data_IF_077965156064
#
_entry.id   IF_077965156064
#
_cell.length_a   1.000
_cell.length_b   1.000
_cell.length_c   1.000
_cell.angle_alpha   90.00
_cell.angle_beta   90.00
_cell.angle_gamma   90.00
#
_symmetry.space_group_name_H-M   'P 1'
#
loop_
_entity.id
_entity.type
_entity.pdbx_description
1 polymer ?
#
# COMPACT_ATOMS: atom_id res chain seq x y z
N UNK A 1 10.62 -16.66 -0.73
CA UNK A 1 9.63 -16.26 -0.46
C UNK A 1 9.03 -17.26 -1.42
N UNK A 2 7.70 -17.82 -0.19
CA UNK A 2 6.50 -18.85 -1.13
C UNK A 2 5.55 -17.60 -1.89
N UNK A 3 5.96 -17.81 -3.25
CA UNK A 3 5.23 -16.89 -4.54
C UNK A 3 3.62 -17.16 -3.69
N UNK A 4 2.68 -15.94 -3.32
CA UNK A 4 1.35 -16.51 -3.57
C UNK A 4 0.87 -16.65 -5.02
N UNK A 5 0.12 -17.75 -4.93
CA UNK A 5 -0.47 -18.46 -6.17
C UNK A 5 -0.93 -17.19 -7.16
N UNK A 6 -0.54 -16.92 -7.66
CA UNK A 6 -1.62 -15.56 -8.62
C UNK A 6 -3.10 -16.42 -9.27
N UNK A 7 -2.81 -17.58 -9.46
CA UNK A 7 -4.51 -18.07 -9.66
C UNK A 7 -5.42 -18.05 -8.72
N UNK A 8 -4.87 -18.78 -7.81
CA UNK A 8 -5.47 -18.89 -6.21
C UNK A 8 -6.01 -17.29 -5.53
N UNK A 9 -5.11 -16.40 -6.08
CA UNK A 9 -5.51 -14.80 -5.78
C UNK A 9 -6.50 -14.69 -6.90
N UNK A 10 -6.41 -14.74 -8.00
CA UNK A 10 -7.46 -14.86 -8.99
C UNK A 10 -8.91 -15.12 -8.53
N UNK A 11 -8.76 -16.20 -8.72
CA UNK A 11 -9.85 -17.50 -7.85
C UNK A 11 -10.88 -16.28 -6.64
N UNK A 12 -9.88 -15.83 -5.55
CA UNK A 12 -10.58 -15.60 -4.22
C UNK A 12 -10.78 -14.28 -4.61
N UNK A 13 -10.19 -13.19 -5.30
CA UNK A 13 -11.00 -11.65 -5.52
C UNK A 13 -12.03 -12.03 -6.73
N UNK A 14 -12.10 -13.58 -7.15
CA UNK A 14 -13.73 -13.41 -8.07
C UNK A 14 -12.87 -13.12 -9.73
N UNK A 15 -11.97 -12.96 -10.20
CA UNK A 15 -11.68 -12.71 -11.22
C UNK A 15 -11.82 -13.50 -12.64
N UNK A 16 -12.16 -14.45 -12.65
CA UNK A 16 -12.37 -15.73 -13.09
C UNK A 16 -13.85 -16.12 -13.07
N UNK A 17 -14.86 -15.29 -12.41
CA UNK A 17 -16.16 -15.46 -12.42
C UNK A 17 -16.77 -14.45 -14.13
N UNK A 18 -17.44 -15.57 -14.54
CA UNK A 18 -18.15 -15.45 -15.77
C UNK A 18 -19.60 -14.90 -15.13
N UNK A 19 -20.01 -13.73 -15.52
CA UNK A 19 -21.10 -13.01 -14.57
C UNK A 19 -22.79 -13.47 -14.29
N UNK A 20 -23.18 -13.75 -13.55
CA UNK A 20 -24.86 -13.78 -13.62
C UNK A 20 -24.86 -11.81 -13.12
N UNK A 21 -26.02 -11.60 -13.86
CA UNK A 21 -25.86 -10.53 -13.92
C UNK A 21 -26.61 -9.52 -12.63
N UNK A 22 -26.82 -10.05 -11.62
CA UNK A 22 -27.31 -9.57 -10.24
C UNK A 22 -26.22 -10.03 -9.12
N UNK A 23 -25.42 -10.21 -8.98
CA UNK A 23 -25.15 -11.31 -7.68
C UNK A 23 -23.58 -10.40 -7.87
N UNK A 24 -23.51 -9.92 -6.09
CA UNK A 24 -22.04 -9.34 -5.72
C UNK A 24 -20.76 -10.72 -6.13
N UNK A 25 -20.14 -10.47 -6.65
CA UNK A 25 -18.70 -11.54 -6.69
C UNK A 25 -18.39 -11.12 -5.71
N UNK A 26 -18.30 -12.72 -5.03
CA UNK A 26 -17.64 -12.92 -3.57
C UNK A 26 -16.03 -12.75 -3.68
N UNK A 27 -15.43 -11.85 -2.63
CA UNK A 27 -13.84 -12.11 -2.17
C UNK A 27 -13.79 -12.40 -0.84
N UNK A 28 -12.23 -13.66 -1.09
CA UNK A 28 -11.82 -14.10 -0.13
C UNK A 28 -10.23 -13.56 0.57
N UNK A 29 -10.02 -13.95 1.88
CA UNK A 29 -9.09 -13.24 2.32
C UNK A 29 -8.04 -12.06 1.59
N UNK A 30 -9.44 -11.11 1.86
CA UNK A 30 -8.88 -9.47 1.40
C UNK A 30 -9.27 -8.75 2.75
N UNK A 31 -8.55 -7.81 2.81
CA UNK A 31 -8.81 -6.90 4.30
C UNK A 31 -8.23 -5.60 4.02
N UNK A 32 -9.35 -4.62 4.52
CA UNK A 32 -8.55 -3.02 4.63
C UNK A 32 -7.76 -3.03 5.94
N UNK A 33 -6.89 -2.85 6.29
CA UNK A 33 -6.26 -1.83 7.42
C UNK A 33 -5.77 -0.70 7.12
N UNK A 34 -6.14 0.01 8.96
CA UNK A 34 -5.88 0.94 8.86
C UNK A 34 -5.62 1.69 10.45
N UNK A 35 -4.90 2.47 10.50
CA UNK A 35 -4.32 3.33 12.02
C UNK A 35 -5.12 4.22 12.30
N UNK A 36 -6.16 4.78 13.03
CA UNK A 36 -6.84 5.98 13.62
C UNK A 36 -5.88 7.53 13.70
N UNK A 37 -6.22 8.14 12.65
CA UNK A 37 -5.34 9.41 12.66
C UNK A 37 -5.73 10.56 13.78
N UNK A 38 -6.83 10.13 14.17
CA UNK A 38 -6.84 11.15 15.64
C UNK A 38 -6.23 10.87 17.20
N UNK A 39 -5.27 9.67 16.92
CA UNK A 39 -4.28 9.67 18.38
C UNK A 39 -3.36 10.35 18.32
N UNK A 40 -2.45 10.22 16.91
CA UNK A 40 -1.57 11.39 17.00
C UNK A 40 -1.43 11.96 15.69
N UNK A 41 -1.12 13.41 16.00
CA UNK A 41 -1.04 14.46 15.19
C UNK A 41 -0.16 14.37 13.84
N UNK A 42 0.83 13.88 13.86
CA UNK A 42 1.84 13.20 13.17
C UNK A 42 2.60 12.21 13.25
N UNK A 43 2.77 11.00 11.75
CA UNK A 43 4.07 9.57 11.76
C UNK A 43 4.78 10.54 11.19
N UNK A 44 4.47 10.99 9.89
CA UNK A 44 5.39 11.63 9.13
C UNK A 44 5.54 12.54 8.84
N UNK A 45 6.77 13.50 9.48
CA UNK A 45 7.35 14.83 9.74
C UNK A 45 7.61 15.51 8.49
N UNK A 46 8.70 14.56 7.37
CA UNK A 46 9.43 15.39 6.19
C UNK A 46 9.43 14.04 5.59
N UNK A 47 10.04 14.35 3.98
CA UNK A 47 10.50 13.33 3.10
C UNK A 47 10.87 12.04 3.25
N UNK A 48 12.19 12.34 3.96
CA UNK A 48 12.81 11.18 4.46
C UNK A 48 12.01 10.20 4.95
N UNK A 49 11.19 11.05 6.49
CA UNK A 49 10.51 9.61 6.77
C UNK A 49 9.30 8.80 5.76
N UNK A 50 8.65 9.67 5.26
CA UNK A 50 7.93 8.92 3.97
C UNK A 50 8.87 8.17 3.68
N UNK A 51 9.92 8.58 2.59
CA UNK A 51 10.58 7.63 2.07
C UNK A 51 11.53 6.03 2.69
N UNK A 52 11.74 6.10 3.98
CA UNK A 52 12.07 5.07 5.17
C UNK A 52 10.47 4.20 5.42
N UNK A 53 9.35 4.67 5.32
CA UNK A 53 8.29 4.34 5.45
C UNK A 53 7.95 3.56 3.84
N UNK A 54 8.47 4.04 3.11
CA UNK A 54 8.04 3.66 1.85
C UNK A 54 8.77 2.14 1.18
N UNK A 55 10.32 2.49 1.76
CA UNK A 55 11.12 1.85 1.55
C UNK A 55 10.86 0.06 2.88
N UNK A 56 10.57 0.57 3.74
CA UNK A 56 9.98 -0.50 4.87
C UNK A 56 9.04 -1.30 4.37
N UNK A 57 7.66 -1.19 3.23
CA UNK A 57 6.76 -1.62 3.18
C UNK A 57 7.52 -2.98 2.63
N UNK A 58 8.51 -2.33 1.52
CA UNK A 58 9.01 -3.53 0.74
C UNK A 58 10.15 -4.88 1.80
N UNK A 59 10.27 -4.11 2.76
CA UNK A 59 11.59 -4.88 3.59
C UNK A 59 10.87 -5.71 4.60
N UNK A 60 9.64 -5.20 5.23
CA UNK A 60 8.67 -5.86 6.10
C UNK A 60 7.93 -7.34 5.12
N UNK A 61 7.83 -6.39 4.33
CA UNK A 61 6.52 -7.83 3.21
C UNK A 61 7.47 -8.44 2.65
N UNK A 62 8.88 -9.12 2.72
CA UNK A 62 9.93 -10.23 2.53
C UNK A 62 9.80 -11.22 3.71
N UNK A 63 9.10 -11.04 5.06
CA UNK A 63 8.76 -11.46 5.72
C UNK A 63 7.57 -12.25 6.25
N UNK A 64 6.53 -11.65 5.53
CA UNK A 64 5.06 -12.47 5.21
C UNK A 64 4.12 -12.76 4.26
N UNK A 65 3.71 -13.85 4.16
CA UNK A 65 2.89 -14.55 3.13
C UNK A 65 1.57 -13.51 2.63
N UNK A 66 1.51 -11.98 2.17
CA UNK A 66 0.76 -11.46 2.09
C UNK A 66 1.15 -10.34 0.91
N UNK A 67 0.02 -9.75 0.07
CA UNK A 67 0.04 -9.15 -1.02
C UNK A 67 -0.70 -7.63 -1.22
N UNK A 68 0.23 -6.65 -1.29
CA UNK A 68 -0.63 -5.05 -1.30
C UNK A 68 -1.45 -5.08 -2.53
N UNK A 69 -2.50 -4.71 -2.41
CA UNK A 69 -3.32 -4.29 -3.61
C UNK A 69 -3.44 -2.92 -3.62
N UNK A 70 -3.61 -2.34 -2.53
CA UNK A 70 -3.60 -0.66 -2.63
C UNK A 70 -3.15 -0.08 -1.37
N UNK A 71 -2.13 0.65 -0.80
CA UNK A 71 -1.83 1.39 0.33
C UNK A 71 -1.90 3.36 0.09
N UNK A 72 -1.93 3.80 1.08
CA UNK A 72 -1.61 5.09 1.12
C UNK A 72 -1.36 5.44 2.59
N UNK A 73 0.34 5.89 2.60
CA UNK A 73 1.10 6.61 3.75
C UNK A 73 0.62 8.12 3.99
N UNK A 74 -0.28 8.80 5.01
CA UNK A 74 -0.83 10.01 5.02
C UNK A 74 0.03 10.17 6.40
N UNK A 75 0.50 11.52 6.53
CA UNK A 75 1.29 12.32 7.46
C UNK A 75 0.77 11.68 8.68
N UNK A 76 -0.53 11.35 9.06
CA UNK A 76 -1.00 10.86 10.32
C UNK A 76 -1.63 9.46 10.76
N UNK A 77 -2.01 8.92 9.47
CA UNK A 77 -2.70 7.57 9.96
C UNK A 77 -2.22 6.72 8.46
N UNK A 78 -2.44 5.59 8.40
CA UNK A 78 -2.00 4.63 7.21
C UNK A 78 -3.29 3.70 6.38
N UNK A 79 -3.26 3.69 5.55
CA UNK A 79 -4.47 2.98 4.75
C UNK A 79 -3.25 1.65 3.68
N UNK A 80 -3.74 0.28 4.31
CA UNK A 80 -3.34 -0.96 3.74
C UNK A 80 -5.04 -1.60 2.93
N UNK A 81 -5.02 -2.05 1.86
CA UNK A 81 -5.71 -3.39 1.13
C UNK A 81 -4.76 -4.36 0.80
N UNK A 82 -4.69 -5.67 1.65
CA UNK A 82 -4.51 -6.60 1.84
C UNK A 82 -4.94 -7.99 1.37
N UNK A 83 -4.13 -9.00 0.95
CA UNK A 83 -4.41 -9.82 0.36
C UNK A 83 -3.81 -11.22 0.90
N UNK A 84 -4.55 -12.14 1.38
CA UNK A 84 -3.40 -13.23 2.02
C UNK A 84 -4.68 -13.60 3.41
N UNK A 85 -4.05 -14.61 3.95
CA UNK A 85 -4.85 -15.34 5.50
C UNK A 85 -4.18 -14.07 6.67
N UNK A 86 -5.49 -13.89 7.42
CA UNK A 86 -5.65 -13.16 8.00
C UNK A 86 -4.23 -12.35 9.32
N UNK A 87 -4.07 -13.73 9.98
CA UNK A 87 -2.71 -13.76 10.63
C UNK A 87 -1.50 -13.07 9.77
N UNK A 88 -1.17 -14.03 8.71
CA UNK A 88 -0.12 -12.62 7.91
C UNK A 88 -0.14 -11.49 7.68
N UNK A 89 -1.55 -11.21 7.07
CA UNK A 89 -1.93 -9.88 7.16
C UNK A 89 -1.51 -8.80 8.20
N UNK A 90 -2.01 -9.67 9.25
CA UNK A 90 -2.13 -8.79 10.27
C UNK A 90 -0.90 -8.72 11.27
N UNK A 91 0.04 -9.66 10.90
CA UNK A 91 1.44 -9.94 10.98
C UNK A 91 2.28 -8.68 10.82
N UNK A 92 2.12 -8.73 9.31
CA UNK A 92 2.66 -7.80 8.54
C UNK A 92 2.58 -6.30 9.15
N UNK A 93 1.19 -5.62 9.18
CA UNK A 93 0.73 -4.62 9.65
C UNK A 93 1.46 -4.35 11.28
N UNK A 94 1.61 -4.86 11.49
CA UNK A 94 2.08 -4.93 13.55
C UNK A 94 3.32 -4.64 13.21
N UNK A 95 3.88 -5.61 12.34
CA UNK A 95 5.83 -5.42 12.39
C UNK A 95 5.59 -4.03 11.37
N UNK A 96 5.52 -3.54 10.42
CA UNK A 96 5.39 -2.66 9.78
C UNK A 96 4.73 -1.01 10.65
N UNK A 97 4.11 -1.11 11.26
CA UNK A 97 3.76 0.13 12.69
C UNK A 97 4.76 0.18 13.17
N UNK A 98 5.25 -0.84 14.20
CA UNK A 98 6.28 -1.15 15.25
C UNK A 98 7.77 -0.70 14.32
N UNK A 99 8.24 -1.24 13.30
CA UNK A 99 9.20 -0.58 13.20
C UNK A 99 9.38 1.17 12.69
N UNK A 100 8.75 1.17 12.22
CA UNK A 100 7.91 2.37 11.85
C UNK A 100 7.89 3.72 12.98
N UNK A 101 7.21 3.06 13.89
CA UNK A 101 7.61 3.67 15.14
C UNK A 101 9.08 4.10 15.71
N UNK A 102 9.31 2.57 15.72
CA UNK A 102 10.86 3.24 16.31
C UNK A 102 11.61 3.72 15.64
N UNK A 103 11.19 4.09 14.32
CA UNK A 103 12.33 4.94 13.49
C UNK A 103 12.36 6.35 13.57
N UNK A 104 10.73 6.56 13.87
CA UNK A 104 9.69 7.86 14.10
C UNK A 104 10.50 8.83 15.19
N UNK A 105 10.04 7.77 16.59
CA UNK A 105 10.74 8.02 17.89
C UNK A 105 12.18 8.36 18.28
N UNK A 106 12.75 7.24 17.32
CA UNK A 106 14.50 7.78 17.51
C UNK A 106 14.78 8.72 16.29
N UNK A 107 13.94 9.05 15.47
CA UNK A 107 14.59 10.24 14.73
C UNK A 107 14.20 11.81 14.96
N UNK A 108 13.21 11.45 15.80
CA UNK A 108 12.28 12.93 16.44
C UNK A 108 12.39 12.58 18.12
N UNK A 109 13.22 11.87 18.24
CA UNK A 109 13.01 11.83 19.95
C UNK A 109 12.04 12.26 20.32
N UNK A 110 11.03 11.32 20.02
CA UNK A 110 9.75 11.13 20.99
C UNK A 110 9.54 9.62 21.28
N UNK A 111 8.54 9.60 22.17
CA UNK A 111 8.45 8.84 23.06
C UNK A 111 7.09 7.47 22.36
N UNK A 112 7.57 6.17 22.23
CA UNK A 112 6.75 5.03 21.43
C UNK A 112 5.43 6.19 20.70
N UNK A 113 5.66 6.79 19.71
CA UNK A 113 4.77 7.41 19.09
C UNK A 113 3.77 6.91 18.60
N UNK A 114 4.16 6.21 17.44
CA UNK A 114 3.19 5.24 16.79
C UNK A 114 2.62 4.05 17.63
N UNK A 115 3.33 3.41 18.09
CA UNK A 115 3.11 1.80 18.61
C UNK A 115 2.05 2.04 19.84
N UNK A 116 1.25 3.25 19.83
CA UNK A 116 0.33 3.24 20.88
C UNK A 116 -0.83 3.38 19.78
N UNK A 117 -1.02 3.76 18.61
CA UNK A 117 -2.01 3.60 17.69
C UNK A 117 -2.60 2.14 17.47
N UNK A 118 -4.27 2.36 17.62
CA UNK A 118 -5.07 1.14 17.40
C UNK A 118 -4.39 0.85 15.83
N UNK A 119 -4.32 -0.59 15.48
CA UNK A 119 -4.84 -1.00 14.11
C UNK A 119 -6.17 -1.31 14.27
N UNK A 120 -6.95 -1.01 13.09
CA UNK A 120 -8.35 -1.12 12.48
C UNK A 120 -8.19 -2.19 11.27
N UNK A 121 -9.30 -2.98 11.41
CA UNK A 121 -8.99 -4.35 10.03
C UNK A 121 -10.70 -4.13 9.68
N UNK A 122 -10.87 -4.65 8.66
CA UNK A 122 -12.20 -4.90 7.65
C UNK A 122 -11.97 -5.93 6.96
N UNK A 123 -12.90 -6.93 7.07
CA UNK A 123 -13.17 -7.94 5.79
C UNK A 123 -13.42 -7.24 4.63
N UNK A 124 -12.77 -7.54 3.24
CA UNK A 124 -13.65 -7.64 2.03
C UNK A 124 -14.13 -8.66 1.63
N UNK A 125 -15.13 -9.02 1.35
CA UNK A 125 -15.85 -9.82 1.04
C UNK A 125 -16.83 -10.08 -0.30
N UNK A 126 -16.60 -8.75 -1.28
CA UNK A 126 -17.36 -8.72 -2.07
C UNK A 126 -16.13 -7.67 -3.01
N UNK A 127 -16.84 -8.39 -4.09
CA UNK A 127 -15.84 -7.23 -5.65
C UNK A 127 -15.95 -5.68 -5.60
N UNK A 128 -17.34 -5.19 -5.06
CA UNK A 128 -18.07 -4.05 -5.52
C UNK A 128 -17.75 -3.11 -4.34
N UNK A 129 -16.86 -3.42 -3.04
CA UNK A 129 -17.18 -3.36 -1.81
C UNK A 129 -15.32 -3.28 -1.63
N UNK A 130 -14.33 -4.48 -2.30
CA UNK A 130 -12.94 -4.26 -2.86
C UNK A 130 -13.06 -2.51 -3.62
N UNK A 131 -13.59 -2.63 -4.42
CA UNK A 131 -13.18 -1.44 -5.57
C UNK A 131 -13.51 -0.18 -4.82
N UNK A 132 -14.28 0.21 -4.10
CA UNK A 132 -14.63 1.20 -3.36
C UNK A 132 -13.63 0.94 -1.99
N UNK A 133 -13.28 0.32 -1.80
CA UNK A 133 -12.49 0.25 -0.37
C UNK A 133 -10.83 0.44 -1.24
N UNK A 134 -10.63 0.07 -2.40
CA UNK A 134 -9.69 0.61 -3.03
C UNK A 134 -9.29 1.85 -3.12
N UNK A 135 -10.68 2.68 -4.04
CA UNK A 135 -10.62 4.21 -4.25
C UNK A 135 -10.30 4.90 -3.03
N UNK A 136 -11.44 4.62 -2.07
CA UNK A 136 -10.99 4.83 -0.62
C UNK A 136 -9.78 5.47 -0.10
N UNK A 137 -8.90 4.55 -0.03
CA UNK A 137 -7.80 4.19 0.26
C UNK A 137 -6.80 5.18 -0.96
N UNK A 138 -6.79 4.77 -2.09
CA UNK A 138 -6.02 6.42 -2.65
C UNK A 138 -6.70 8.03 -2.77
N UNK A 139 -7.79 8.25 -2.38
CA UNK A 139 -8.33 9.22 -2.43
C UNK A 139 -8.44 9.68 -0.81
N UNK A 140 -7.60 9.48 0.08
CA UNK A 140 -7.65 10.03 1.16
C UNK A 140 -6.41 10.88 1.30
N UNK A 141 -5.89 11.50 0.28
CA UNK A 141 -4.77 13.17 0.20
C UNK A 141 -5.92 14.42 -0.11
N UNK A 142 -6.95 14.42 -1.42
CA UNK A 142 -7.45 14.83 -2.14
C UNK A 142 -9.13 15.19 -0.86
N UNK A 143 -9.47 13.97 -0.25
CA UNK A 143 -10.20 14.08 0.71
C UNK A 143 -10.16 14.98 2.41
N UNK A 144 -8.81 14.62 2.71
CA UNK A 144 -7.79 15.42 3.80
C UNK A 144 -7.52 16.91 2.72
N UNK A 145 -7.85 17.45 2.12
CA UNK A 145 -7.47 18.58 1.47
C UNK A 145 -6.31 19.15 1.08
N UNK A 146 -5.75 18.32 0.93
CA UNK A 146 -3.82 18.38 0.23
C UNK A 146 -4.42 18.45 -1.27
N UNK A 147 -3.21 18.92 -1.79
CA UNK A 147 -3.27 19.42 -3.33
C UNK A 147 -2.70 18.09 -4.52
N UNK A 148 -3.55 17.26 -3.92
CA UNK A 148 -3.17 15.87 -4.48
C UNK A 148 -4.35 15.67 -6.13
N UNK A 149 -4.04 14.89 -6.46
CA UNK A 149 -5.33 13.98 -7.00
C UNK A 149 -4.91 12.44 -6.18
N UNK A 150 -6.11 11.65 -6.58
CA UNK A 150 -6.10 10.59 -6.69
C UNK A 150 -4.51 9.63 -7.03
N UNK A 151 -4.53 10.23 -8.54
CA UNK A 151 -3.17 9.39 -8.82
C UNK A 151 -1.91 10.15 -9.21
N UNK A 152 -1.42 11.27 -8.20
CA UNK A 152 -0.28 11.83 -7.90
C UNK A 152 0.29 11.89 -6.68
N UNK A 153 -0.52 11.45 -5.65
CA UNK A 153 0.42 11.53 -4.14
C UNK A 153 1.55 10.51 -4.83
N UNK A 154 2.58 11.58 -4.01
CA UNK A 154 3.86 10.27 -4.01
C UNK A 154 3.97 8.66 -2.75
N UNK A 155 2.90 8.88 -2.20
CA UNK A 155 3.06 8.47 -0.79
C UNK A 155 2.17 7.36 -1.06
N UNK A 156 1.13 6.88 -1.77
CA UNK A 156 0.34 6.27 -1.77
C UNK A 156 0.85 4.80 -3.62
N UNK A 157 -0.39 4.09 -3.61
CA UNK A 157 -0.43 2.74 -5.00
C UNK A 157 -0.95 3.68 -5.99
N UNK A 158 -1.95 5.08 -5.93
CA UNK A 158 -2.91 5.25 -6.99
C UNK A 158 -2.71 5.66 -7.87
N UNK A 159 -0.93 5.99 -8.34
CA UNK A 159 -0.03 6.65 -9.42
C UNK A 159 -0.06 4.89 -9.71
N UNK A 160 -0.12 4.09 -9.37
CA UNK A 160 0.34 2.82 -10.12
C UNK A 160 -0.68 2.21 -11.42
N UNK A 161 -2.07 2.38 -11.11
CA UNK A 161 -3.15 1.50 -12.18
C UNK A 161 -3.29 2.61 -13.04
N UNK A 162 -3.75 1.91 -14.31
CA UNK A 162 -3.86 2.08 -15.73
C UNK A 162 -2.90 3.43 -16.36
N UNK A 163 -1.37 3.47 -15.47
CA UNK A 163 -0.63 3.78 -16.29
C UNK A 163 -0.06 2.93 -17.83
N UNK A 164 0.18 4.08 -18.75
CA UNK A 164 1.05 3.30 -19.48
C UNK A 164 2.62 3.03 -18.85
N UNK A 165 3.04 1.83 -19.41
CA UNK A 165 4.21 1.40 -18.86
C UNK A 165 5.23 2.10 -19.16
N UNK A 166 5.25 3.54 -19.01
CA UNK A 166 6.61 4.52 -19.52
C UNK A 166 6.51 5.81 -18.89
N UNK A 167 5.40 5.99 -18.32
CA UNK A 167 4.80 7.68 -18.01
C UNK A 167 5.41 8.06 -16.42
N UNK A 168 5.75 6.99 -15.52
CA UNK A 168 6.74 7.09 -14.37
C UNK A 168 8.38 7.61 -14.93
N UNK A 169 8.50 7.06 -16.10
CA UNK A 169 9.84 8.17 -16.33
C UNK A 169 9.64 9.19 -17.09
N UNK A 170 8.94 9.93 -16.42
CA UNK A 170 9.57 11.78 -17.47
C UNK A 170 11.31 11.56 -17.25
N UNK A 171 12.22 10.83 -17.24
CA UNK A 171 13.24 11.26 -17.70
C UNK A 171 13.41 9.73 -19.24
N UNK A 172 13.79 10.93 -20.24
CA UNK A 172 14.58 9.74 -21.00
C UNK A 172 14.33 8.54 -21.27
N UNK A 173 14.03 7.58 -22.22
CA UNK A 173 13.86 6.49 -22.08
C UNK A 173 15.42 5.70 -22.83
N UNK A 174 16.20 6.70 -22.61
CA UNK A 174 18.07 6.58 -22.61
C UNK A 174 18.91 6.14 -21.92
N UNK A 175 18.01 5.66 -20.19
CA UNK A 175 18.58 5.54 -18.92
C UNK A 175 18.27 3.73 -18.65
N UNK A 176 17.12 2.79 -18.93
CA UNK A 176 17.16 1.65 -18.44
C UNK A 176 18.59 0.92 -17.54
N UNK A 177 20.06 1.37 -18.62
CA UNK A 177 21.45 0.60 -18.35
C UNK A 177 21.34 1.30 -16.56
N UNK A 178 21.17 2.29 -16.12
CA UNK A 178 21.19 3.00 -14.69
C UNK A 178 20.39 2.89 -14.01
N UNK A 179 19.38 2.54 -13.97
CA UNK A 179 18.63 1.96 -12.93
C UNK A 179 19.34 1.03 -11.33
N UNK A 180 19.70 2.20 -10.55
CA UNK A 180 19.92 1.39 -9.12
C UNK A 180 19.03 0.19 -8.77
N UNK A 181 19.42 -0.87 -8.26
CA UNK A 181 19.12 -1.57 -7.67
C UNK A 181 19.43 -1.54 -5.85
N UNK A 182 18.68 -2.36 -5.11
CA UNK A 182 19.31 -2.50 -3.50
C UNK A 182 20.49 -3.11 -3.69
N UNK A 183 20.85 -3.94 -3.78
CA UNK A 183 21.98 -4.96 -3.94
C UNK A 183 23.10 -4.01 -4.55
N UNK A 184 23.17 -3.06 -5.58
CA UNK A 184 24.06 -2.34 -5.53
C UNK A 184 24.71 -1.17 -4.92
N UNK A 185 23.44 -0.61 -3.78
CA UNK A 185 23.81 0.36 -2.68
C UNK A 185 25.30 -0.38 -1.60
N UNK A 186 26.15 0.97 -1.40
CA UNK A 186 26.93 0.55 -0.78
C UNK A 186 26.48 0.39 1.00
N UNK A 187 26.84 0.27 1.62
CA UNK A 187 26.14 -0.27 3.31
C UNK A 187 25.73 1.09 3.99
N UNK A 188 26.23 2.32 3.83
CA UNK A 188 26.23 3.36 4.20
C UNK A 188 24.40 3.63 3.68
N UNK A 189 24.69 3.42 2.78
CA UNK A 189 23.44 4.18 1.71
C UNK A 189 22.15 3.31 2.21
N UNK A 190 22.49 1.85 1.89
CA UNK A 190 21.27 1.00 2.29
C UNK A 190 21.00 1.30 3.72
N UNK A 191 21.93 1.29 4.93
CA UNK A 191 21.26 1.72 5.68
C UNK A 191 21.21 3.15 6.28
N UNK A 192 21.22 4.35 5.41
CA UNK A 192 20.20 5.07 5.44
C UNK A 192 19.02 4.99 5.11
N UNK A 193 18.50 4.42 3.99
CA UNK A 193 17.57 4.52 3.41
C UNK A 193 16.57 3.12 4.03
N UNK A 194 16.74 1.73 4.24
CA UNK A 194 16.10 0.86 4.43
C UNK A 194 16.59 0.63 6.40
N UNK A 195 17.59 1.52 7.37
CA UNK A 195 17.75 1.26 8.33
C UNK A 195 18.19 -0.29 8.46
N UNK A 196 18.97 -0.89 7.48
CA UNK A 196 19.15 -2.03 7.87
C UNK A 196 20.41 -2.26 6.31
N UNK A 197 21.88 -3.33 6.35
CA UNK A 197 22.49 -3.37 5.90
C UNK A 197 22.61 -4.01 5.15
N UNK A 198 23.69 -4.51 4.25
CA UNK A 198 23.80 -6.37 3.83
C UNK A 198 22.45 -6.39 3.09
N UNK A 199 21.57 -6.17 2.60
CA UNK A 199 20.60 -6.01 2.01
C UNK A 199 21.37 -6.84 -0.23
N UNK A 200 20.67 -7.67 -0.53
CA UNK A 200 21.06 -8.14 -1.22
C UNK A 200 19.74 -8.89 -2.08
N UNK A 201 18.76 -7.67 -2.37
CA UNK A 201 17.18 -7.61 -3.31
C UNK A 201 17.67 -7.40 -4.40
N UNK A 202 17.53 -7.43 -5.63
CA UNK A 202 17.24 -7.19 -6.97
C UNK A 202 16.03 -6.48 -7.20
N UNK A 203 15.68 -5.32 -6.34
CA UNK A 203 14.49 -4.83 -6.36
C UNK A 203 15.30 -3.52 -7.01
N UNK A 204 14.29 -2.78 -7.74
CA UNK A 204 14.43 -1.43 -8.37
C UNK A 204 14.40 -0.09 -7.65
N UNK A 205 15.30 1.01 -8.05
CA UNK A 205 15.01 2.25 -6.95
C UNK A 205 14.29 2.95 -8.05
N UNK A 206 13.52 3.59 -7.74
CA UNK A 206 13.26 5.39 -8.33
C UNK A 206 13.38 6.20 -7.15
N UNK A 207 14.53 7.25 -7.63
CA UNK A 207 15.87 7.83 -7.06
C UNK A 207 15.92 7.26 -5.45
N UNK A 208 15.63 7.38 -4.27
CA UNK A 208 15.80 6.95 -2.72
C UNK A 208 14.71 5.88 -2.66
N UNK A 209 13.89 5.52 -3.03
CA UNK A 209 12.69 4.07 -2.58
C UNK A 209 12.85 3.31 -3.95
N UNK A 210 12.60 2.02 -3.19
CA UNK A 210 12.04 0.81 -3.98
C UNK A 210 10.84 0.90 -4.74
N UNK A 211 11.05 1.01 -6.07
CA UNK A 211 9.52 0.96 -7.38
C UNK A 211 8.37 0.46 -6.91
N UNK A 212 7.22 0.90 -6.59
CA UNK A 212 6.33 0.30 -5.67
C UNK A 212 5.30 -0.83 -6.60
N UNK A 213 6.29 -0.78 -8.04
CA UNK A 213 5.78 -1.72 -8.61
C UNK A 213 6.46 -3.32 -8.48
N UNK A 214 7.19 -3.25 -7.41
CA UNK A 214 8.42 -4.05 -7.15
C UNK A 214 7.37 -5.02 -5.84
N UNK A 215 6.38 -4.26 -5.49
CA UNK A 215 5.48 -4.85 -3.77
C UNK A 215 3.80 -4.83 -4.09
N UNK A 216 3.68 -4.06 -5.47
CA UNK A 216 2.27 -4.04 -5.62
C UNK A 216 1.80 -4.64 -6.63
N UNK A 217 0.52 -5.88 -6.79
CA UNK A 217 -0.03 -6.57 -7.64
C UNK A 217 -1.07 -5.69 -8.18
N UNK A 218 -0.29 -4.63 -9.20
CA UNK A 218 -1.36 -3.69 -10.03
C UNK A 218 -1.90 -4.38 -11.00
N UNK A 219 -1.43 -4.86 -11.18
CA UNK A 219 -2.20 -6.21 -12.70
C UNK A 219 -3.29 -7.08 -12.01
N UNK A 220 -3.53 -7.10 -10.60
CA UNK A 220 -4.32 -7.66 -10.54
C UNK A 220 -5.32 -6.89 -9.71
N UNK A 221 -5.46 -5.61 -9.32
CA UNK A 221 -5.98 -4.26 -9.14
C UNK A 221 -6.54 -4.07 -10.74
N UNK A 222 -5.83 -3.69 -11.61
CA UNK A 222 -6.45 -3.39 -13.07
C UNK A 222 -7.57 -4.37 -13.49
N UNK A 223 -7.14 -5.59 -13.46
CA UNK A 223 -8.15 -6.87 -13.81
C UNK A 223 -9.63 -6.82 -12.86
N UNK A 224 -9.36 -6.41 -11.42
CA UNK A 224 -10.61 -6.11 -10.82
C UNK A 224 -11.56 -4.87 -10.99
N UNK A 225 -11.09 -3.63 -11.51
CA UNK A 225 -11.49 -2.76 -12.22
C UNK A 225 -11.83 -2.78 -13.88
N UNK A 226 -10.92 -4.19 -14.42
CA UNK A 226 -11.30 -4.38 -16.16
C UNK A 226 -10.85 -3.26 -17.64
N UNK A 227 -10.93 -1.92 -16.75
CA UNK A 227 -10.84 -0.96 -17.53
C UNK A 227 -10.27 0.30 -16.87
N UNK A 228 -9.81 1.32 -17.08
CA UNK A 228 -9.39 2.46 -16.94
C UNK A 228 -10.50 3.53 -16.60
N UNK A 229 -11.95 3.43 -17.81
CA UNK A 229 -12.82 4.15 -17.26
C UNK A 229 -13.67 3.87 -16.24
N UNK A 230 -13.52 2.50 -15.90
CA UNK A 230 -13.98 1.90 -14.83
C UNK A 230 -13.58 2.37 -13.51
N UNK A 231 -12.46 2.36 -13.79
CA UNK A 231 -11.65 2.85 -12.56
C UNK A 231 -11.81 4.17 -11.97
N UNK A 232 -11.51 5.49 -13.30
CA UNK A 232 -11.89 6.39 -12.78
C UNK A 232 -13.61 6.72 -12.23
N UNK A 233 -14.32 6.01 -13.01
CA UNK A 233 -15.69 6.37 -12.88
C UNK A 233 -15.93 5.73 -11.67
N UNK A 234 -15.21 4.69 -10.57
CA UNK A 234 -15.46 4.19 -9.28
C UNK A 234 -14.95 5.37 -8.30
N UNK A 235 -13.70 6.22 -8.84
CA UNK A 235 -13.30 7.19 -7.97
C UNK A 235 -13.81 8.51 -8.08
N UNK A 236 -14.86 8.25 -9.15
CA UNK A 236 -15.45 9.49 -9.11
C UNK A 236 -17.06 9.70 -8.16
N UNK A 237 -17.38 8.63 -7.74
CA UNK A 237 -18.94 8.21 -7.37
C UNK A 237 -18.79 7.48 -5.91
N UNK A 238 -17.30 6.96 -5.64
CA UNK A 238 -16.67 6.58 -4.44
C UNK A 238 -16.82 7.72 -3.37
N UNK A 239 -17.22 9.03 -3.30
CA UNK A 239 -17.19 9.84 -2.34
C UNK A 239 -18.20 9.90 -1.74
N UNK A 240 -19.36 9.29 -1.82
CA UNK A 240 -20.93 9.28 -1.12
C UNK A 240 -20.83 8.01 -0.08
N UNK A 241 -19.91 7.29 -0.62
CA UNK A 241 -19.95 5.67 0.57
C UNK A 241 -19.60 5.99 2.19
N UNK A 242 -20.16 6.39 3.09
CA UNK A 242 -19.42 5.99 4.19
C UNK A 242 -18.99 4.57 4.65
N UNK A 243 -18.18 4.05 4.80
CA UNK A 243 -17.05 3.27 5.26
C UNK A 243 -16.97 3.35 6.59
N UNK A 244 -17.36 4.31 6.94
CA UNK A 244 -17.34 4.73 8.84
C UNK A 244 -18.38 3.49 9.38
N UNK A 245 -18.99 3.03 8.82
CA UNK A 245 -20.00 2.55 10.23
C UNK A 245 -20.27 0.71 10.37
N UNK A 246 -18.95 0.47 9.74
CA UNK A 246 -18.67 -1.30 10.10
C UNK A 246 -17.39 -1.16 10.49
N UNK A 247 -17.24 -0.58 11.48
CA UNK A 247 -15.32 -1.06 12.27
C UNK A 247 -15.39 -1.43 13.48
N UNK A 248 -15.20 -2.84 13.29
CA UNK A 248 -14.74 -3.82 14.65
C UNK A 248 -13.62 -3.17 15.11
N UNK A 249 -13.19 -2.36 16.28
CA UNK A 249 -12.04 -2.51 17.06
C UNK A 249 -11.57 -3.69 18.08
N UNK A 250 -10.63 -3.89 17.50
CA UNK A 250 -9.73 -4.64 19.09
C UNK A 250 -9.12 -4.15 20.01
N UNK A 251 -9.44 -3.81 20.80
CA UNK A 251 -8.68 -3.33 22.02
C UNK A 251 -7.47 -4.63 22.32
N UNK A 252 -7.00 -4.44 22.51
CA UNK A 252 -5.99 -5.39 23.40
C UNK A 252 -6.30 -5.67 24.97
#
# INVERSE_FOLDING_TARGET
>A
QTMLDRKTMAEDLGLNTRFAKSQEIPVCNCWHFSTDGNVIDRIFFNREDFVVGMNRIFIVLQNYECAILAFCLMDNHLHFILYGDFEECNRFMHEYVRRTSIYISNQHKLERHLGQVPIHYQKIEDQRYLKTAICYVIKNPPVAGLPYTYYDYPWSSGALYFRSKGEWTNSDNSNKENQKRICDLDYPTQRKLFRKGNLDYDALLIEDMVDPNEYVFVEIVEAVFKTHKAYHYFNCISSEIDIESKEGSISR
#
